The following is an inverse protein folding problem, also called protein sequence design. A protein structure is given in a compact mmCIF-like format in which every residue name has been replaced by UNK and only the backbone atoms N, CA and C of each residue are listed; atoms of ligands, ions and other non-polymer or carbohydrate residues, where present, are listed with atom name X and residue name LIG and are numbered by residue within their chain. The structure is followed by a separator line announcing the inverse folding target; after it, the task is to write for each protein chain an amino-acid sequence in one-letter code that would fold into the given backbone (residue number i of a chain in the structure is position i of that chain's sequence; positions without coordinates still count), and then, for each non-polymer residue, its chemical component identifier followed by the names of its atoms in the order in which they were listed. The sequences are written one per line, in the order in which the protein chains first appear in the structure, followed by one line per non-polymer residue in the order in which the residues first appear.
data_IF_262015547649
#
_entry.id   IF_262015547649
#
_cell.length_a   1.000
_cell.length_b   1.000
_cell.length_c   1.000
_cell.angle_alpha   90.00
_cell.angle_beta   90.00
_cell.angle_gamma   90.00
#
_symmetry.space_group_name_H-M   'P 1'
#
loop_
_entity.id
_entity.type
_entity.pdbx_description
1 polymer ?
#
# COMPACT_ATOMS: atom_id res chain seq x y z
N UNK A 1 -27.35 9.77 15.72
CA UNK A 1 -27.57 8.86 14.20
C UNK A 1 -25.82 8.16 14.22
N UNK A 2 -25.59 7.25 15.20
CA UNK A 2 -24.32 6.32 15.31
C UNK A 2 -23.76 6.00 14.13
N UNK A 3 -22.55 6.64 13.61
CA UNK A 3 -21.88 6.08 12.21
C UNK A 3 -21.25 4.95 13.01
N UNK A 4 -21.34 3.76 12.76
CA UNK A 4 -20.39 2.62 13.09
C UNK A 4 -18.67 2.85 12.93
N UNK A 5 -18.64 3.21 13.32
CA UNK A 5 -17.11 3.44 13.72
C UNK A 5 -16.74 1.96 12.70
N UNK A 6 -16.12 1.97 11.57
CA UNK A 6 -15.98 1.09 10.20
C UNK A 6 -14.41 0.92 10.69
N UNK A 7 -14.16 0.14 11.50
CA UNK A 7 -13.02 -0.68 11.83
C UNK A 7 -12.07 -1.03 10.80
N UNK A 8 -11.13 -0.70 10.13
CA UNK A 8 -10.08 -1.20 8.94
C UNK A 8 -9.52 -2.61 8.80
N UNK A 9 -9.34 -2.50 10.23
CA UNK A 9 -9.06 -4.42 10.55
C UNK A 9 -9.81 -5.35 10.14
N UNK A 10 -11.24 -5.19 10.11
CA UNK A 10 -12.48 -6.05 9.54
C UNK A 10 -12.34 -6.09 8.06
N UNK A 11 -11.70 -5.09 7.48
CA UNK A 11 -11.79 -5.29 5.87
C UNK A 11 -10.85 -6.43 5.11
N UNK A 12 -11.07 -7.53 5.34
CA UNK A 12 -10.20 -8.56 5.15
C UNK A 12 -9.27 -8.49 3.40
N UNK A 13 -10.09 -7.60 2.76
CA UNK A 13 -9.61 -7.43 1.10
C UNK A 13 -8.64 -6.59 1.62
N UNK A 14 -8.37 -5.71 2.65
CA UNK A 14 -6.80 -4.74 2.63
C UNK A 14 -5.87 -5.73 3.48
N UNK A 15 -6.26 -6.58 4.04
CA UNK A 15 -5.25 -7.09 4.08
C UNK A 15 -4.92 -8.59 3.74
N UNK A 16 -5.75 -9.07 2.47
CA UNK A 16 -5.31 -9.95 1.00
C UNK A 16 -4.17 -8.63 -0.08
N UNK A 17 -4.51 -7.52 -0.34
CA UNK A 17 -4.02 -7.01 -1.35
C UNK A 17 -2.03 -6.43 -0.11
N UNK A 18 -2.49 -6.13 1.00
CA UNK A 18 -1.52 -5.94 2.15
C UNK A 18 -0.20 -7.16 1.88
N UNK A 19 -1.03 -8.31 2.32
CA UNK A 19 -0.33 -9.38 2.20
C UNK A 19 0.50 -9.60 0.92
N UNK A 20 -0.18 -9.36 -0.08
CA UNK A 20 0.15 -9.75 -1.89
C UNK A 20 1.13 -9.09 -1.98
N UNK A 21 1.46 -7.50 -1.30
CA UNK A 21 2.32 -6.30 -1.95
C UNK A 21 3.68 -6.93 -1.03
N UNK A 22 3.55 -7.34 0.29
CA UNK A 22 4.45 -8.03 1.20
C UNK A 22 5.02 -9.09 0.28
N UNK A 23 4.32 -10.01 0.03
CA UNK A 23 4.78 -11.00 -0.89
C UNK A 23 5.28 -10.73 -2.31
N UNK A 24 5.12 -9.90 -3.00
CA UNK A 24 5.51 -9.41 -3.98
C UNK A 24 7.24 -8.48 -3.68
N UNK A 25 7.35 -7.90 -2.55
CA UNK A 25 8.69 -7.19 -1.67
C UNK A 25 9.67 -8.20 -1.77
N UNK A 26 9.66 -9.66 -1.39
CA UNK A 26 10.18 -10.28 -2.00
C UNK A 26 10.90 -11.32 -3.17
N UNK A 27 12.06 -11.27 -3.22
CA UNK A 27 12.18 -11.53 -4.71
C UNK A 27 12.30 -12.95 -4.67
N UNK A 28 11.83 -13.89 -3.86
CA UNK A 28 11.66 -15.26 -3.82
C UNK A 28 11.22 -15.73 -4.73
N UNK A 29 10.53 -14.92 -6.36
CA UNK A 29 10.19 -15.48 -7.03
C UNK A 29 11.27 -15.70 -8.67
N UNK A 30 12.22 -14.73 -8.67
CA UNK A 30 13.10 -14.69 -9.03
C UNK A 30 14.24 -16.05 -8.82
N UNK A 31 14.76 -16.68 -10.24
CA UNK A 31 16.27 -17.86 -10.34
C UNK A 31 17.11 -16.85 -9.46
N UNK A 32 17.98 -17.75 -8.66
CA UNK A 32 19.51 -17.41 -8.04
C UNK A 32 20.38 -16.81 -9.38
N UNK A 33 20.60 -16.43 -9.18
CA UNK A 33 21.54 -15.55 -10.46
C UNK A 33 20.82 -15.06 -11.32
N UNK A 34 20.24 -14.57 -11.52
CA UNK A 34 18.82 -13.73 -12.29
C UNK A 34 19.51 -11.85 -11.96
N UNK A 35 20.52 -12.22 -12.71
CA UNK A 35 21.39 -10.73 -12.34
C UNK A 35 20.78 -9.82 -14.40
N UNK A 36 20.23 -10.92 -15.23
CA UNK A 36 19.89 -10.71 -16.46
C UNK A 36 18.87 -10.54 -16.37
N UNK A 37 17.83 -10.11 -17.75
CA UNK A 37 18.15 -8.67 -18.18
C UNK A 37 18.78 -7.82 -17.31
N UNK A 38 19.60 -6.96 -17.23
CA UNK A 38 20.07 -5.26 -16.62
C UNK A 38 19.32 -4.39 -17.48
N UNK A 39 18.66 -3.56 -16.37
CA UNK A 39 17.82 -2.73 -16.95
C UNK A 39 18.51 -1.78 -16.79
N UNK A 40 19.32 -0.80 -17.64
CA UNK A 40 19.97 0.68 -17.19
C UNK A 40 21.19 0.12 -16.42
N UNK A 41 21.85 -1.03 -16.03
CA UNK A 41 22.79 -1.51 -15.63
C UNK A 41 21.79 -2.14 -14.12
N UNK A 42 20.90 -1.99 -13.53
CA UNK A 42 19.85 -2.44 -12.46
C UNK A 42 19.78 -3.67 -13.04
N UNK A 43 19.24 -4.57 -11.85
CA UNK A 43 18.76 -5.75 -12.14
C UNK A 43 17.49 -4.94 -12.21
N UNK A 44 16.26 -5.69 -13.67
CA UNK A 44 15.51 -5.91 -13.29
C UNK A 44 14.13 -5.56 -12.14
N UNK A 45 14.77 -6.69 -11.60
CA UNK A 45 13.95 -7.15 -10.23
C UNK A 45 14.00 -6.27 -8.81
N UNK A 46 14.80 -5.47 -9.39
CA UNK A 46 15.51 -4.16 -8.09
C UNK A 46 14.75 -3.24 -8.30
N UNK A 47 14.28 -2.79 -9.90
CA UNK A 47 13.67 -1.90 -10.31
C UNK A 47 12.12 -2.26 -9.82
N UNK A 48 11.27 -3.57 -10.06
CA UNK A 48 10.45 -4.01 -9.76
C UNK A 48 10.58 -3.54 -8.01
N UNK A 49 11.42 -4.04 -7.15
CA UNK A 49 10.87 -3.96 -5.75
C UNK A 49 11.22 -2.51 -5.34
N UNK A 50 11.83 -0.98 -5.80
CA UNK A 50 11.66 -0.09 -6.02
C UNK A 50 9.51 0.70 -5.95
N UNK A 51 9.33 -0.46 -7.03
CA UNK A 51 7.85 -0.02 -7.67
C UNK A 51 6.56 -0.59 -6.92
N UNK A 52 7.32 -1.64 -6.11
CA UNK A 52 6.00 -2.75 -5.20
C UNK A 52 6.78 -1.65 -3.96
N UNK A 53 7.35 -1.10 -3.60
CA UNK A 53 7.47 0.06 -2.19
C UNK A 53 6.87 1.19 -2.42
N UNK A 54 6.88 1.94 -3.43
CA UNK A 54 6.20 2.91 -3.83
C UNK A 54 4.35 2.55 -3.75
N UNK A 55 4.22 1.48 -4.61
CA UNK A 55 2.69 0.68 -4.35
C UNK A 55 2.46 0.84 -2.57
N UNK A 56 3.55 0.09 -1.99
CA UNK A 56 3.16 -0.12 -0.63
C UNK A 56 3.11 1.15 0.56
N UNK A 57 3.54 2.26 -0.01
CA UNK A 57 3.49 2.95 0.83
C UNK A 57 2.21 4.02 0.14
N UNK A 58 1.90 4.19 -1.12
CA UNK A 58 0.99 4.44 -1.53
C UNK A 58 -0.29 3.59 -0.96
N UNK A 59 -0.56 2.69 -0.75
CA UNK A 59 -1.18 1.62 -0.48
C UNK A 59 -1.75 2.39 1.02
N UNK A 60 -0.75 2.54 1.94
CA UNK A 60 -0.80 2.50 2.93
C UNK A 60 -1.51 3.68 3.57
N UNK A 61 -0.57 4.47 2.38
CA UNK A 61 -1.43 6.42 2.83
C UNK A 61 -2.81 6.12 2.10
N UNK A 62 -3.38 5.04 1.27
CA UNK A 62 -4.70 5.18 0.34
C UNK A 62 -5.60 4.61 2.29
N UNK A 63 -5.20 3.45 2.34
CA UNK A 63 -5.51 2.88 3.84
C UNK A 63 -5.67 4.03 4.77
N UNK A 64 -4.76 4.85 5.12
CA UNK A 64 -4.81 5.48 6.23
C UNK A 64 -5.75 6.72 5.80
N UNK A 65 -6.09 7.33 4.70
CA UNK A 65 -6.70 7.78 4.37
C UNK A 65 -8.46 7.94 4.02
N UNK A 66 -8.55 6.86 3.23
CA UNK A 66 -10.16 6.01 3.04
C UNK A 66 -10.64 5.03 4.45
N UNK A 67 -9.70 4.14 4.56
CA UNK A 67 -10.44 3.29 5.50
C UNK A 67 -10.14 3.18 6.96
N UNK A 68 -9.42 4.28 7.39
CA UNK A 68 -9.38 5.14 8.16
C UNK A 68 -9.93 6.30 8.53
N UNK A 69 -11.01 6.10 8.78
CA UNK A 69 -12.45 7.19 9.47
C UNK A 69 -11.48 7.89 10.52
N UNK A 70 -10.59 8.76 10.22
CA UNK A 70 -10.22 10.07 11.22
C UNK A 70 -11.11 11.22 10.61
N UNK A 71 -12.52 10.91 12.20
CA UNK A 71 -13.67 11.44 11.33
C UNK A 71 -13.58 13.27 11.67
N UNK A 72 -12.07 13.66 11.53
CA UNK A 72 -11.83 14.81 12.08
C UNK A 72 -11.61 16.21 10.58
N UNK A 73 -11.79 15.72 9.20
CA UNK A 73 -12.44 16.44 7.99
C UNK A 73 -13.52 16.50 7.92
N UNK A 74 -14.45 16.16 8.34
CA UNK A 74 -15.87 17.14 8.55
C UNK A 74 -16.13 17.88 9.52
N UNK A 75 -15.31 18.35 10.24
CA UNK A 75 -15.49 19.29 11.23
C UNK A 75 -14.88 20.57 10.55
N UNK A 76 -14.06 20.58 10.20
CA UNK A 76 -13.03 22.10 9.82
C UNK A 76 -13.18 22.51 7.99
N UNK A 77 -14.86 22.15 7.80
CA UNK A 77 -15.35 23.10 6.40
C UNK A 77 -16.45 23.77 6.72
N UNK A 78 -16.70 23.40 8.14
CA UNK A 78 -18.23 24.24 8.40
C UNK A 78 -17.66 25.80 9.98
N UNK A 79 -16.61 25.73 9.90
CA UNK A 79 -16.26 26.76 10.57
C UNK A 79 -16.07 28.11 10.60
N UNK A 80 -15.57 28.56 8.71
CA UNK A 80 -14.81 28.93 7.83
C UNK A 80 -16.46 30.39 6.99
N UNK A 81 -17.51 29.98 6.95
CA UNK A 81 -19.08 30.11 6.23
C UNK A 81 -19.82 30.58 7.52
#
# INVERSE_FOLDING_TARGET
MNKPIKEPIKNVKIWMVLGLIFLLSVPWYFPQGSYQPLIFGIPYWALFIIAVSIALSAFLTYVLKYEWHMEEEASHVKEDE
#
